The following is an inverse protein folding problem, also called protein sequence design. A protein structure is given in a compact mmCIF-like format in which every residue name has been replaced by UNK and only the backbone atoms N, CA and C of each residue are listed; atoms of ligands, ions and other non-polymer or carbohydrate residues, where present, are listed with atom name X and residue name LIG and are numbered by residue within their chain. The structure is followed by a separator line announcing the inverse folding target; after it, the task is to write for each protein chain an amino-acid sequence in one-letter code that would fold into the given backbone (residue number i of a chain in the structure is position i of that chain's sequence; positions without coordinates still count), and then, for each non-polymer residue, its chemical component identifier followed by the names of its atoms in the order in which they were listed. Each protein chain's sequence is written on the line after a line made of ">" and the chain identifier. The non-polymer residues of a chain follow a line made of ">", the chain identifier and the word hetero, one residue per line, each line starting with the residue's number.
data_IF_864787928739
#
_entry.id   IF_864787928739
#
_cell.length_a   1.000
_cell.length_b   1.000
_cell.length_c   1.000
_cell.angle_alpha   90.00
_cell.angle_beta   90.00
_cell.angle_gamma   90.00
#
_symmetry.space_group_name_H-M   'P 1'
#
loop_
_entity.id
_entity.type
_entity.pdbx_description
1 polymer ?
#
# COMPACT_ATOMS: atom_id res chain seq x y z
N UNK A 1 -20.74 -6.40 -1.55
CA UNK A 1 -20.36 -5.74 0.06
C UNK A 1 -18.30 -5.87 -1.10
N UNK A 2 -18.09 -4.51 -0.34
CA UNK A 2 -16.53 -4.68 -0.88
C UNK A 2 -15.74 -4.48 0.74
N UNK A 3 -14.79 -5.13 0.82
CA UNK A 3 -13.79 -4.78 1.52
C UNK A 3 -12.50 -3.81 1.42
N UNK A 4 -12.63 -2.51 1.18
CA UNK A 4 -11.98 -1.64 0.88
C UNK A 4 -10.34 -1.80 1.58
N UNK A 5 -9.96 -2.42 1.94
CA UNK A 5 -8.29 -2.93 3.36
C UNK A 5 -8.63 -4.12 4.10
N UNK A 6 -7.59 -4.83 3.56
CA UNK A 6 -7.36 -6.47 4.07
C UNK A 6 -5.86 -6.57 3.57
N UNK A 7 -5.28 -7.35 4.70
CA UNK A 7 -3.66 -7.43 4.59
C UNK A 7 -3.57 -8.76 4.24
N UNK A 8 -4.48 -9.19 3.09
CA UNK A 8 -4.67 -11.11 2.82
C UNK A 8 -3.05 -11.44 2.43
N UNK A 9 -2.41 -10.60 2.03
CA UNK A 9 -0.85 -10.93 2.33
C UNK A 9 -0.17 -11.76 3.34
N UNK A 10 -0.63 -11.32 4.69
CA UNK A 10 -0.42 -12.16 5.70
C UNK A 10 -0.71 -13.44 5.91
N UNK A 11 -0.09 -14.74 6.33
CA UNK A 11 -0.60 -15.39 6.96
C UNK A 11 -1.95 -15.92 8.23
N UNK A 12 -1.75 -14.92 8.84
CA UNK A 12 -2.61 -15.11 10.13
C UNK A 12 -4.39 -14.12 9.59
N UNK A 13 -4.68 -13.86 8.50
CA UNK A 13 -6.22 -12.95 8.17
C UNK A 13 -6.54 -14.07 7.65
N UNK A 14 -7.88 -14.14 8.22
CA UNK A 14 -8.89 -14.88 7.95
C UNK A 14 -9.43 -14.32 6.82
N UNK A 15 -9.82 -15.91 5.85
CA UNK A 15 -10.64 -15.41 4.49
C UNK A 15 -12.07 -14.24 4.52
N UNK A 16 -12.70 -13.43 3.54
CA UNK A 16 -12.85 -12.62 4.15
C UNK A 16 -14.77 -13.29 3.63
N UNK A 17 -15.51 -12.95 4.06
CA UNK A 17 -16.60 -13.55 4.64
C UNK A 17 -17.23 -13.91 2.68
N UNK A 18 -18.52 -14.53 2.45
CA UNK A 18 -18.54 -14.89 1.41
C UNK A 18 -19.91 -13.73 0.63
N UNK A 19 -20.35 -13.22 1.09
CA UNK A 19 -20.97 -11.81 0.78
C UNK A 19 -19.78 -10.78 0.15
N UNK A 20 -18.66 -10.75 0.34
CA UNK A 20 -17.70 -9.65 -0.13
C UNK A 20 -17.45 -9.96 -1.65
N UNK A 21 -17.53 -8.95 -2.49
CA UNK A 21 -17.65 -8.82 -3.91
C UNK A 21 -16.80 -8.57 -4.71
N UNK A 22 -15.50 -7.79 -4.25
CA UNK A 22 -14.45 -6.91 -4.24
C UNK A 22 -13.68 -7.02 -2.92
N UNK A 23 -12.50 -6.77 -3.40
CA UNK A 23 -10.86 -6.45 -2.05
C UNK A 23 -10.27 -5.48 -2.14
N UNK A 24 -9.65 -5.14 -1.64
CA UNK A 24 -8.26 -4.15 -1.95
C UNK A 24 -7.24 -4.70 -0.86
N UNK A 25 -6.25 -4.92 -1.64
CA UNK A 25 -5.14 -5.45 -0.76
C UNK A 25 -3.84 -4.33 -0.52
N UNK A 26 -4.07 -3.76 0.26
CA UNK A 26 -2.41 -2.48 0.44
C UNK A 26 -1.63 -3.44 1.24
N UNK A 27 -0.60 -2.68 0.32
CA UNK A 27 0.68 -3.27 1.00
C UNK A 27 1.49 -1.43 1.92
N UNK A 28 2.35 -2.20 3.20
CA UNK A 28 3.05 -1.08 3.99
C UNK A 28 4.06 -0.54 3.27
N UNK A 29 4.87 -1.28 2.79
CA UNK A 29 6.07 -0.83 2.20
C UNK A 29 6.83 -1.62 1.09
N UNK A 30 8.02 -1.43 0.84
CA UNK A 30 8.74 -2.17 -0.37
C UNK A 30 9.09 -3.50 -0.09
N UNK A 31 8.80 -3.74 1.47
CA UNK A 31 9.27 -5.58 1.47
C UNK A 31 8.22 -6.28 1.48
N UNK A 32 6.77 -5.57 0.83
CA UNK A 32 5.35 -6.65 0.82
C UNK A 32 4.65 -6.10 -0.90
N UNK A 33 5.33 -5.12 -1.57
CA UNK A 33 4.93 -4.89 -2.55
C UNK A 33 4.35 -6.33 -3.24
N UNK A 34 5.55 -6.68 -3.28
CA UNK A 34 5.26 -8.11 -4.25
C UNK A 34 4.83 -9.47 -4.28
N UNK A 35 4.44 -9.38 -2.71
CA UNK A 35 3.21 -10.75 -1.75
C UNK A 35 1.76 -10.07 -2.17
N UNK A 36 1.89 -8.31 -2.10
CA UNK A 36 0.49 -7.89 -2.22
C UNK A 36 0.09 -7.83 -3.58
N UNK A 37 0.87 -7.86 -4.87
CA UNK A 37 0.43 -8.22 -6.19
C UNK A 37 0.54 -9.23 -6.63
N UNK A 38 1.08 -10.63 -5.99
CA UNK A 38 1.12 -11.85 -6.01
C UNK A 38 -0.42 -12.59 -5.26
N UNK A 39 -1.05 -11.59 -4.29
CA UNK A 39 -1.64 -12.57 -3.71
C UNK A 39 -3.16 -11.85 -4.42
N UNK A 40 -3.31 -10.80 -5.59
CA UNK A 40 -4.21 -10.25 -6.27
C UNK A 40 -4.12 -10.93 -7.96
N UNK A 41 -2.93 -11.04 -8.44
CA UNK A 41 -2.87 -11.65 -9.71
C UNK A 41 -3.77 -13.31 -10.22
N UNK A 42 -3.81 -13.71 -8.63
CA UNK A 42 -4.85 -14.88 -8.98
C UNK A 42 -6.54 -14.76 -9.14
N UNK A 43 -6.79 -13.70 -8.70
CA UNK A 43 -8.44 -13.54 -8.26
C UNK A 43 -8.76 -12.01 -9.28
N UNK A 44 -9.75 -11.79 -10.04
CA UNK A 44 -9.69 -10.86 -10.53
C UNK A 44 -10.58 -9.82 -10.21
N UNK A 45 -11.37 -10.41 -8.53
CA UNK A 45 -11.88 -9.74 -7.65
C UNK A 45 -11.08 -8.84 -6.83
N UNK A 46 -9.85 -9.05 -6.20
CA UNK A 46 -8.94 -8.97 -5.55
C UNK A 46 -8.19 -7.52 -6.64
N UNK A 47 -7.80 -6.39 -5.50
CA UNK A 47 -7.27 -5.30 -6.37
C UNK A 47 -6.07 -5.21 -5.18
N UNK A 48 -5.33 -4.20 -5.57
CA UNK A 48 -4.53 -4.06 -4.50
C UNK A 48 -3.46 -2.58 -4.33
N UNK A 49 -3.38 -1.88 -3.42
CA UNK A 49 -2.59 -0.71 -3.64
C UNK A 49 -1.41 -1.34 -3.26
N UNK A 50 -0.44 -0.12 -3.99
CA UNK A 50 1.11 -0.12 -3.58
C UNK A 50 1.41 1.49 -2.76
N UNK A 51 1.94 1.63 -1.74
CA UNK A 51 2.54 2.83 -0.55
C UNK A 51 3.43 2.23 0.53
N UNK A 52 4.02 3.37 1.00
CA UNK A 52 4.74 2.78 2.12
C UNK A 52 3.84 4.05 3.63
N UNK A 53 3.63 2.98 4.12
CA UNK A 53 2.84 3.22 5.53
C UNK A 53 3.41 4.14 6.59
N UNK A 54 3.01 5.29 7.07
CA UNK A 54 3.82 6.22 7.72
C UNK A 54 4.64 5.48 8.95
N UNK A 55 4.52 4.32 9.59
CA UNK A 55 5.33 2.94 10.22
C UNK A 55 6.62 2.87 10.21
N UNK A 56 6.60 2.51 8.42
CA UNK A 56 7.73 1.90 8.39
C UNK A 56 8.98 3.06 7.41
N UNK A 57 8.62 4.51 7.22
CA UNK A 57 9.05 5.45 6.82
C UNK A 57 10.75 5.52 7.36
N UNK A 58 11.42 4.61 8.71
CA UNK A 58 12.41 4.79 9.42
C UNK A 58 13.34 3.97 8.66
N UNK A 59 12.69 2.69 7.81
CA UNK A 59 13.30 1.83 7.48
C UNK A 59 13.47 1.93 5.71
N UNK A 60 12.92 3.33 5.24
CA UNK A 60 12.73 3.41 3.77
C UNK A 60 13.70 4.90 4.13
N UNK A 61 14.46 4.94 2.47
CA UNK A 61 14.62 6.46 2.04
C UNK A 61 14.52 6.92 0.78
N UNK A 62 14.62 7.95 0.43
CA UNK A 62 13.33 8.96 -0.79
C UNK A 62 14.17 8.26 -1.81
N UNK A 63 14.81 6.77 -1.99
CA UNK A 63 15.07 6.42 -3.21
C UNK A 63 13.79 5.44 -3.46
N UNK A 64 13.12 4.86 -2.38
CA UNK A 64 12.11 4.01 -2.50
C UNK A 64 10.61 4.93 -3.01
N UNK A 65 10.66 5.83 -2.68
CA UNK A 65 9.86 6.71 -3.30
C UNK A 65 9.86 6.56 -4.90
N UNK A 66 11.12 6.57 -5.80
CA UNK A 66 11.14 6.47 -6.87
C UNK A 66 10.84 4.95 -7.25
N UNK A 67 11.59 3.71 -6.84
CA UNK A 67 11.00 2.34 -6.43
C UNK A 67 9.38 1.98 -6.50
N UNK A 68 8.13 2.76 -5.92
CA UNK A 68 7.34 2.94 -5.96
C UNK A 68 6.48 3.63 -6.98
N UNK A 69 7.56 4.76 -7.74
CA UNK A 69 6.69 5.24 -8.77
C UNK A 69 6.94 4.21 -9.96
N UNK A 70 7.95 3.29 -10.05
CA UNK A 70 8.43 2.15 -11.45
C UNK A 70 7.11 1.04 -11.07
N UNK A 71 7.11 1.02 -9.67
CA UNK A 71 6.16 -0.25 -9.25
C UNK A 71 5.01 0.00 -9.97
N UNK A 72 4.41 1.09 -9.66
CA UNK A 72 2.99 2.15 -10.05
C UNK A 72 2.64 1.75 -11.36
N UNK A 73 3.44 2.75 -12.28
CA UNK A 73 3.78 2.59 -13.17
C UNK A 73 3.49 1.12 -14.47
N UNK A 74 4.00 0.02 -13.86
CA UNK A 74 4.03 -1.37 -13.99
C UNK A 74 2.70 -2.21 -13.75
N UNK A 75 3.24 -2.23 -12.47
CA UNK A 75 1.59 -3.04 -12.16
C UNK A 75 -0.31 -2.14 -12.12
N UNK A 76 -0.08 -1.12 -12.15
CA UNK A 76 -0.93 -0.04 -11.80
C UNK A 76 -2.14 -0.35 -11.23
N UNK A 77 -1.98 -0.36 -9.68
CA UNK A 77 -2.69 -0.64 -8.40
C UNK A 77 -4.04 0.61 -8.92
N UNK A 78 -4.80 -0.13 -8.35
CA UNK A 78 -6.32 0.88 -8.05
C UNK A 78 -6.32 2.33 -6.83
N UNK A 79 -5.39 2.05 -6.14
CA UNK A 79 -5.01 3.41 -5.51
C UNK A 79 -3.24 3.07 -4.99
N UNK A 80 -3.00 4.31 -4.51
CA UNK A 80 -1.64 4.55 -3.97
C UNK A 80 -1.70 4.44 -2.43
N UNK A 81 -1.12 3.50 -1.90
CA UNK A 81 -1.04 3.53 -0.23
C UNK A 81 -1.11 2.14 0.35
N UNK A 82 -0.66 1.75 1.27
CA UNK A 82 -1.00 2.62 2.31
C UNK A 82 -0.03 3.46 2.53
N UNK A 83 -0.35 5.14 2.80
CA UNK A 83 -0.14 6.07 3.15
C UNK A 83 -0.25 6.65 3.47
N UNK A 84 0.64 7.81 4.95
CA UNK A 84 -0.42 9.01 5.83
C UNK A 84 0.57 8.97 7.07
N UNK A 85 -0.46 9.47 7.83
CA UNK A 85 0.09 10.27 8.99
C UNK A 85 -0.37 9.41 10.45
N UNK A 86 0.98 9.04 11.24
CA UNK A 86 0.40 8.71 12.40
C UNK A 86 1.40 9.58 13.69
N UNK A 87 1.12 10.43 14.51
CA UNK A 87 2.04 11.20 15.19
C UNK A 87 2.00 10.36 16.60
N UNK A 88 1.53 9.82 16.98
CA UNK A 88 1.31 9.16 18.05
C UNK A 88 2.54 8.43 18.06
N UNK A 89 3.00 7.30 16.93
CA UNK A 89 4.04 6.23 17.02
C UNK A 89 5.22 6.73 16.03
N UNK A 90 4.86 7.82 15.16
CA UNK A 90 6.25 8.28 14.36
C UNK A 90 7.05 9.52 15.24
N UNK A 91 8.13 9.74 15.71
CA UNK A 91 8.95 11.01 16.00
C UNK A 91 9.12 11.81 14.93
N UNK A 92 10.01 11.11 13.61
CA UNK A 92 9.94 12.55 12.94
C UNK A 92 8.78 12.54 11.92
N UNK A 93 7.98 13.35 12.68
CA UNK A 93 6.27 14.09 11.92
C UNK A 93 7.25 14.83 10.27
N UNK A 94 8.70 15.17 10.04
CA UNK A 94 8.73 16.12 8.69
C UNK A 94 8.92 14.48 7.84
N UNK A 95 10.09 14.33 8.22
CA UNK A 95 9.94 12.84 7.33
C UNK A 95 8.70 12.33 6.92
N UNK A 96 7.50 12.19 8.20
CA UNK A 96 6.70 11.36 7.79
C UNK A 96 5.71 12.22 6.56
N UNK A 97 5.49 13.33 6.74
CA UNK A 97 5.23 14.48 5.80
C UNK A 97 5.51 14.11 4.60
N UNK A 98 6.62 14.13 4.54
CA UNK A 98 7.77 14.24 3.44
C UNK A 98 7.07 12.85 2.54
N UNK A 99 7.34 12.08 2.87
CA UNK A 99 6.57 10.33 2.73
C UNK A 99 5.06 10.57 1.94
N UNK A 100 4.04 11.25 3.25
CA UNK A 100 2.81 11.18 2.60
C UNK A 100 2.55 12.32 1.12
N UNK A 101 3.10 13.04 1.62
CA UNK A 101 3.61 14.10 0.21
C UNK A 101 3.56 13.41 -0.77
N UNK A 102 4.34 13.10 -0.95
CA UNK A 102 5.49 12.31 -2.64
C UNK A 102 4.36 11.23 -2.83
N UNK A 103 3.36 10.55 -1.90
CA UNK A 103 2.79 9.78 -2.13
C UNK A 103 1.10 10.57 -3.14
N UNK A 104 1.11 11.20 -2.10
CA UNK A 104 -0.01 11.93 -2.58
C UNK A 104 0.40 12.23 -3.88
N UNK A 105 0.97 13.00 -4.41
CA UNK A 105 1.53 13.50 -5.28
C UNK A 105 1.84 12.59 -6.94
N UNK A 106 2.49 10.95 -6.02
CA UNK A 106 2.17 9.92 -7.09
C UNK A 106 0.75 9.70 -7.68
N UNK A 107 -0.13 9.56 -6.53
CA UNK A 107 -1.79 9.60 -7.02
C UNK A 107 -2.36 10.21 -7.51
N UNK A 108 -1.84 11.73 -7.82
CA UNK A 108 -2.14 12.77 -8.91
C UNK A 108 -1.97 12.71 -10.16
N UNK A 109 -0.61 11.89 -10.58
CA UNK A 109 -0.35 11.56 -11.86
C UNK A 109 -0.66 10.15 -12.41
N UNK A 110 -1.02 8.78 -12.03
CA UNK A 110 -1.73 7.88 -12.26
C UNK A 110 -2.90 7.72 -11.47
#
# INVERSE_FOLDING_TARGET
>A
MINSHIHLDFDSVKSPSKVTTGIVVPSMGKENWDNVISCCTSNKNRHFALGIHPWLIDDHQMLDLYSLEIRIEEEKPVAIGDCGLDYIKVKDRNKQRYFFDEQVALATRF
#
